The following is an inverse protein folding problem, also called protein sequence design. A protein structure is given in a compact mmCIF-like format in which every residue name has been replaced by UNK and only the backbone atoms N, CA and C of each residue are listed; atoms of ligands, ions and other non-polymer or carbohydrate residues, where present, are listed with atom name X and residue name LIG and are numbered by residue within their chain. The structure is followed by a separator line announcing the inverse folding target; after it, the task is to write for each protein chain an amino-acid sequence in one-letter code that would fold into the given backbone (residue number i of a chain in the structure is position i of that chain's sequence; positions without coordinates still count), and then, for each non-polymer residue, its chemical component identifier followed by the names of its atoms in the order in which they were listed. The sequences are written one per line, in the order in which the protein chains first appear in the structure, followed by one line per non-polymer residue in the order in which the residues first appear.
data_IF_802069670010
#
_entry.id   IF_802069670010
#
_cell.length_a   1.000
_cell.length_b   1.000
_cell.length_c   1.000
_cell.angle_alpha   90.00
_cell.angle_beta   90.00
_cell.angle_gamma   90.00
#
_symmetry.space_group_name_H-M   'P 1'
#
loop_
_entity.id
_entity.type
_entity.pdbx_description
1 polymer ?
#
# COMPACT_ATOMS: atom_id res chain seq x y z
N UNK A 1 15.30 29.00 27.47
CA UNK A 1 13.74 28.66 27.02
C UNK A 1 13.75 28.70 25.97
N UNK A 2 13.61 27.41 24.95
CA UNK A 2 13.07 27.81 23.50
C UNK A 2 11.95 26.33 23.45
N UNK A 3 10.93 27.17 23.42
CA UNK A 3 9.64 26.02 23.13
C UNK A 3 9.14 25.64 21.91
N UNK A 4 9.47 24.60 21.49
CA UNK A 4 9.83 23.56 20.63
C UNK A 4 8.15 23.39 20.62
N UNK A 5 7.90 24.24 19.38
CA UNK A 5 6.43 24.05 18.80
C UNK A 5 6.00 22.27 18.04
N UNK A 6 5.64 21.58 18.62
CA UNK A 6 5.11 20.31 17.64
C UNK A 6 3.94 20.58 16.99
N UNK A 7 4.36 20.63 15.88
CA UNK A 7 3.72 21.08 14.59
C UNK A 7 3.08 19.35 13.91
N UNK A 8 1.48 19.44 15.16
CA UNK A 8 0.92 18.16 15.01
C UNK A 8 0.23 18.69 13.56
N UNK A 9 0.64 17.61 12.89
CA UNK A 9 0.31 17.28 11.05
C UNK A 9 -1.08 16.96 11.66
N UNK A 10 -1.88 17.64 12.04
CA UNK A 10 -3.11 16.97 11.35
C UNK A 10 -3.41 16.99 10.36
N UNK A 11 -3.04 15.34 9.73
CA UNK A 11 -3.00 15.29 8.27
C UNK A 11 -4.75 14.39 8.20
N UNK A 12 -5.35 16.18 8.24
CA UNK A 12 -6.64 15.56 7.67
C UNK A 12 -6.81 14.50 6.31
N UNK A 13 -7.34 13.17 6.88
CA UNK A 13 -7.66 12.14 5.76
C UNK A 13 -8.07 13.17 4.87
N UNK A 14 -6.84 13.07 3.73
CA UNK A 14 -7.21 13.78 2.41
C UNK A 14 -8.47 12.49 1.53
N UNK A 15 -9.51 13.35 2.00
CA UNK A 15 -11.14 13.01 1.27
C UNK A 15 -10.38 13.42 0.13
N UNK A 16 -9.91 11.89 -0.81
CA UNK A 16 -10.18 12.23 -2.31
C UNK A 16 -11.36 12.63 -2.64
N UNK A 17 -11.54 13.71 -3.58
CA UNK A 17 -12.69 14.00 -3.29
C UNK A 17 -13.46 13.05 -4.60
N UNK A 18 -14.91 12.47 -4.12
CA UNK A 18 -15.57 11.72 -5.13
C UNK A 18 -15.44 12.53 -6.65
N UNK A 19 -14.54 12.14 -6.86
CA UNK A 19 -14.63 12.16 -8.94
C UNK A 19 -15.20 11.02 -9.29
N UNK A 20 -17.00 11.18 -9.75
CA UNK A 20 -17.46 10.45 -10.09
C UNK A 20 -16.56 10.39 -11.88
N UNK A 21 -15.66 9.68 -11.77
CA UNK A 21 -15.42 9.57 -13.38
C UNK A 21 -15.87 9.32 -14.69
N UNK A 22 -16.76 10.19 -14.95
CA UNK A 22 -16.96 9.99 -16.57
C UNK A 22 -16.21 9.98 -17.76
N UNK A 23 -15.06 10.36 -17.46
CA UNK A 23 -13.69 10.30 -18.50
C UNK A 23 -13.53 8.95 -19.11
N UNK A 24 -12.84 9.05 -20.24
CA UNK A 24 -12.77 7.90 -21.07
C UNK A 24 -10.93 8.02 -20.47
N UNK A 25 -10.75 6.57 -19.97
CA UNK A 25 -9.46 6.12 -19.61
C UNK A 25 -8.60 5.52 -20.38
N UNK A 26 -7.81 5.79 -21.49
CA UNK A 26 -6.89 5.18 -22.12
C UNK A 26 -6.66 3.74 -21.59
N UNK A 27 -6.47 2.50 -22.38
CA UNK A 27 -6.08 1.18 -21.91
C UNK A 27 -4.56 1.29 -21.86
N UNK A 28 -4.01 1.30 -20.60
CA UNK A 28 -2.70 0.79 -20.48
C UNK A 28 -2.06 -0.26 -21.65
N UNK A 29 -0.33 -0.32 -21.70
CA UNK A 29 -0.20 -1.10 -22.71
C UNK A 29 1.17 -1.71 -21.73
N UNK A 30 1.61 -2.74 -22.17
CA UNK A 30 3.46 -2.86 -21.79
C UNK A 30 4.21 -3.13 -22.94
N UNK A 31 5.60 -2.60 -22.44
CA UNK A 31 6.38 -2.28 -23.69
C UNK A 31 7.82 -2.96 -23.13
N UNK A 32 8.66 -3.25 -23.85
CA UNK A 32 9.59 -4.34 -23.56
C UNK A 32 10.81 -3.34 -23.64
N UNK A 33 11.02 -2.21 -24.04
CA UNK A 33 12.34 -1.26 -24.60
C UNK A 33 11.99 0.26 -24.51
N UNK A 34 12.77 0.76 -23.66
CA UNK A 34 12.45 2.31 -23.92
C UNK A 34 12.14 2.88 -25.49
N UNK A 35 12.77 2.44 -26.54
CA UNK A 35 12.67 2.76 -27.70
C UNK A 35 11.34 2.67 -28.17
N UNK A 36 10.17 2.20 -27.28
CA UNK A 36 8.55 1.67 -27.77
C UNK A 36 8.02 2.85 -26.90
N UNK A 37 8.92 3.66 -26.13
CA UNK A 37 8.03 5.32 -25.36
C UNK A 37 8.25 6.31 -26.18
N UNK A 38 7.62 7.29 -25.93
CA UNK A 38 7.69 8.46 -26.74
C UNK A 38 8.79 8.87 -26.29
N UNK A 39 9.69 10.07 -27.21
CA UNK A 39 11.21 10.55 -27.04
C UNK A 39 10.97 10.81 -25.70
N UNK A 40 9.78 11.59 -25.13
CA UNK A 40 9.87 12.67 -23.58
C UNK A 40 9.98 11.34 -22.27
N UNK A 41 9.81 10.31 -22.77
CA UNK A 41 9.09 9.94 -21.53
C UNK A 41 10.54 8.97 -21.28
N UNK A 42 11.03 8.12 -22.62
CA UNK A 42 12.71 7.40 -22.79
C UNK A 42 13.75 8.79 -22.53
N UNK A 43 13.63 9.91 -22.44
CA UNK A 43 14.42 10.61 -22.66
C UNK A 43 14.65 11.08 -20.48
N UNK A 44 13.59 11.36 -20.35
CA UNK A 44 13.09 11.01 -18.68
C UNK A 44 13.74 10.14 -18.14
N UNK A 45 13.42 8.69 -18.45
CA UNK A 45 13.78 7.73 -17.58
C UNK A 45 15.23 7.26 -17.88
N UNK A 46 15.93 7.96 -18.93
CA UNK A 46 17.39 7.19 -19.33
C UNK A 46 18.40 8.42 -18.10
N UNK A 47 17.67 9.35 -17.36
CA UNK A 47 18.10 10.49 -16.65
C UNK A 47 18.20 9.76 -15.15
N UNK A 48 17.75 8.46 -14.68
CA UNK A 48 17.92 7.83 -13.32
C UNK A 48 17.88 6.21 -13.63
N UNK A 49 17.58 5.79 -14.77
CA UNK A 49 18.30 4.58 -15.32
C UNK A 49 19.71 4.03 -15.28
N UNK A 50 20.03 3.70 -14.37
CA UNK A 50 21.59 3.22 -14.57
C UNK A 50 21.83 1.80 -15.81
N UNK A 51 23.19 1.98 -16.56
CA UNK A 51 23.69 1.26 -16.97
C UNK A 51 23.56 -0.34 -16.67
N UNK A 52 23.49 -0.18 -15.85
CA UNK A 52 23.78 -1.70 -14.72
C UNK A 52 22.60 -2.28 -14.56
N UNK A 53 21.26 -1.51 -14.99
CA UNK A 53 19.82 -1.97 -14.02
C UNK A 53 18.73 -3.03 -15.22
N UNK A 54 18.74 -4.02 -14.95
CA UNK A 54 18.05 -5.15 -15.97
C UNK A 54 16.84 -4.61 -15.83
N UNK A 55 16.07 -4.20 -16.69
CA UNK A 55 14.41 -3.31 -17.14
C UNK A 55 13.89 -4.99 -17.16
N UNK A 56 12.47 -5.85 -16.30
CA UNK A 56 11.91 -6.27 -16.62
C UNK A 56 10.85 -6.17 -17.23
N UNK A 57 9.87 -4.97 -17.28
CA UNK A 57 9.00 -4.63 -17.66
C UNK A 57 8.92 -3.32 -17.57
N UNK A 58 8.01 -2.55 -18.55
CA UNK A 58 7.60 -1.25 -18.91
C UNK A 58 5.94 -1.46 -18.89
N UNK A 59 5.26 -0.80 -18.03
CA UNK A 59 4.14 -0.49 -17.88
C UNK A 59 3.56 0.97 -18.29
N UNK A 60 2.79 1.30 -19.31
CA UNK A 60 2.76 2.60 -19.77
C UNK A 60 1.02 2.68 -19.61
N UNK A 61 0.93 4.30 -19.07
CA UNK A 61 -0.69 4.76 -18.87
C UNK A 61 -0.81 5.61 -19.53
N UNK A 62 -1.56 5.58 -20.53
CA UNK A 62 -1.33 6.69 -21.90
C UNK A 62 -2.64 7.75 -20.75
N UNK A 63 -2.16 9.30 -21.66
CA UNK A 63 -2.56 10.41 -21.28
C UNK A 63 -4.41 10.01 -20.93
N UNK A 64 -4.85 10.69 -19.49
CA UNK A 64 -6.53 9.91 -19.02
C UNK A 64 -7.11 11.42 -19.65
N UNK A 65 -8.07 11.59 -20.24
CA UNK A 65 -9.06 12.46 -20.75
C UNK A 65 -10.40 12.77 -19.34
N UNK A 66 -10.19 13.64 -19.08
CA UNK A 66 -11.07 14.06 -17.77
C UNK A 66 -12.17 14.96 -18.32
N UNK A 67 -13.62 15.05 -18.43
CA UNK A 67 -14.74 15.71 -18.66
C UNK A 67 -14.49 16.42 -17.77
N UNK A 68 -14.49 18.12 -17.87
CA UNK A 68 -14.89 19.19 -17.48
C UNK A 68 -15.58 19.59 -18.18
N UNK A 69 -17.11 20.31 -17.69
CA UNK A 69 -17.59 20.96 -17.47
C UNK A 69 -18.08 21.88 -18.98
N UNK A 70 -16.78 21.92 -19.30
CA UNK A 70 -16.20 23.81 -20.19
C UNK A 70 -14.85 23.35 -21.14
N UNK A 71 -14.19 22.39 -20.53
CA UNK A 71 -12.89 21.76 -21.59
C UNK A 71 -11.98 20.03 -21.04
N UNK A 72 -12.05 19.32 -22.14
CA UNK A 72 -11.23 18.51 -21.78
C UNK A 72 -10.19 18.65 -20.58
N UNK A 73 -9.80 17.94 -20.11
CA UNK A 73 -8.72 18.02 -19.41
C UNK A 73 -7.55 16.47 -19.13
N UNK A 74 -7.25 16.70 -20.21
CA UNK A 74 -5.84 15.65 -20.31
C UNK A 74 -4.91 15.33 -19.11
N UNK A 75 -4.77 14.25 -18.01
CA UNK A 75 -4.52 14.07 -17.31
C UNK A 75 -3.10 13.59 -18.23
N UNK A 76 -1.49 13.29 -17.15
CA UNK A 76 -0.38 13.35 -17.98
C UNK A 76 -0.34 11.42 -18.03
N UNK A 77 0.50 11.35 -18.73
CA UNK A 77 1.07 10.20 -19.07
C UNK A 77 1.80 9.62 -18.12
N UNK A 78 1.75 8.42 -18.02
CA UNK A 78 2.89 7.52 -17.28
C UNK A 78 3.24 6.58 -17.41
N UNK A 79 4.90 6.15 -17.01
CA UNK A 79 5.51 4.66 -17.81
C UNK A 79 6.01 4.72 -15.96
N UNK A 80 5.34 2.99 -15.86
CA UNK A 80 6.19 2.50 -14.34
C UNK A 80 7.44 1.12 -15.41
N UNK A 81 8.37 1.60 -15.13
CA UNK A 81 9.49 0.84 -15.50
C UNK A 81 10.11 -0.16 -14.29
N UNK A 82 10.04 -1.19 -14.33
CA UNK A 82 10.62 -1.98 -12.99
C UNK A 82 12.00 -2.76 -13.20
N UNK A 83 12.89 -2.46 -12.17
CA UNK A 83 13.80 -3.20 -12.69
C UNK A 83 14.31 -3.53 -11.65
N UNK A 84 15.69 -4.60 -11.52
CA UNK A 84 15.95 -5.24 -10.59
C UNK A 84 16.31 -4.15 -9.47
N UNK A 85 16.71 -3.06 -9.25
CA UNK A 85 17.19 -1.86 -8.26
C UNK A 85 15.61 -1.18 -7.87
N UNK A 86 14.75 -0.99 -8.48
CA UNK A 86 13.73 -0.47 -8.21
C UNK A 86 12.54 -0.65 -8.64
N UNK A 87 12.00 0.40 -8.73
CA UNK A 87 10.73 0.89 -9.41
C UNK A 87 11.18 2.42 -10.35
N UNK A 88 11.07 2.61 -12.20
CA UNK A 88 11.35 3.79 -12.06
C UNK A 88 9.84 4.69 -12.45
N UNK A 89 9.41 5.61 -11.64
CA UNK A 89 7.90 6.61 -11.97
C UNK A 89 8.80 7.78 -13.24
N UNK A 90 7.77 7.56 -14.55
CA UNK A 90 7.93 8.69 -15.61
C UNK A 90 6.96 8.95 -15.25
N UNK A 91 6.31 10.39 -15.59
CA UNK A 91 5.40 11.10 -15.79
C UNK A 91 5.62 12.15 -16.57
N UNK A 92 4.75 12.41 -18.29
CA UNK A 92 4.59 13.78 -18.74
C UNK A 92 4.56 14.99 -18.06
N UNK A 93 4.82 15.85 -18.14
CA UNK A 93 4.38 17.06 -17.17
C UNK A 93 2.66 17.52 -18.56
N UNK A 94 2.11 18.43 -17.41
CA UNK A 94 0.85 19.43 -18.13
C UNK A 94 1.96 20.63 -18.53
N UNK A 95 1.25 20.62 -19.89
CA UNK A 95 1.69 22.11 -20.60
C UNK A 95 3.33 22.45 -20.46
N UNK A 96 4.17 22.20 -22.00
CA UNK A 96 5.82 22.53 -22.03
C UNK A 96 6.58 22.22 -20.99
N UNK A 97 6.33 21.68 -19.73
CA UNK A 97 7.54 21.04 -19.27
C UNK A 97 8.34 19.73 -19.44
N UNK A 98 9.28 19.53 -19.40
CA UNK A 98 9.75 18.24 -19.23
C UNK A 98 9.19 16.66 -18.78
N UNK A 99 9.15 15.68 -19.09
CA UNK A 99 8.99 14.92 -18.41
C UNK A 99 9.07 14.61 -17.46
N UNK A 100 8.96 14.05 -15.95
CA UNK A 100 9.72 14.03 -14.69
C UNK A 100 10.12 12.27 -14.46
N UNK A 101 11.33 12.02 -14.17
CA UNK A 101 11.62 10.48 -13.73
C UNK A 101 11.90 10.58 -12.60
N UNK A 102 11.45 9.35 -11.53
CA UNK A 102 11.83 9.57 -9.91
C UNK A 102 11.81 7.67 -10.04
N UNK A 103 13.40 7.27 -9.09
CA UNK A 103 13.52 5.69 -9.03
C UNK A 103 12.90 5.75 -7.50
N UNK A 104 12.07 5.00 -7.25
CA UNK A 104 12.14 4.09 -5.84
C UNK A 104 12.73 2.55 -6.03
N UNK A 105 14.15 3.45 -4.77
CA UNK A 105 14.74 1.57 -5.28
C UNK A 105 14.06 0.90 -3.83
N UNK A 106 14.15 -0.29 -4.20
CA UNK A 106 13.69 -1.40 -3.55
C UNK A 106 14.41 -1.53 -2.22
N UNK A 107 15.41 -0.92 -1.90
CA UNK A 107 15.66 -0.93 -0.21
C UNK A 107 14.94 0.22 0.60
N UNK A 108 14.61 1.13 -0.59
CA UNK A 108 13.94 2.32 0.41
C UNK A 108 12.42 2.56 0.15
N UNK A 109 11.76 0.93 -0.55
CA UNK A 109 10.48 1.35 -0.59
C UNK A 109 9.75 1.10 0.60
N UNK A 110 8.76 1.41 1.48
CA UNK A 110 8.59 1.22 2.79
C UNK A 110 6.80 0.40 2.66
N UNK A 111 5.94 1.34 1.87
CA UNK A 111 4.51 0.06 1.46
C UNK A 111 4.10 0.14 0.60
N UNK A 112 3.29 -0.35 -0.57
CA UNK A 112 2.76 0.09 -1.65
C UNK A 112 1.20 -0.68 -1.59
N UNK A 113 0.55 0.41 -1.88
CA UNK A 113 -1.04 0.39 -1.95
C UNK A 113 -1.75 0.42 -3.17
N UNK A 114 -2.12 -0.56 -3.57
CA UNK A 114 -3.07 -1.12 -4.74
C UNK A 114 -4.90 -0.58 -4.49
N UNK A 115 -5.67 0.61 -4.95
CA UNK A 115 -7.02 0.61 -5.17
C UNK A 115 -7.73 -0.05 -6.69
N UNK A 116 -8.69 -1.22 -6.28
CA UNK A 116 -9.13 -1.44 -7.69
C UNK A 116 -10.87 -1.05 -7.17
N UNK A 117 -11.39 -0.36 -8.15
CA UNK A 117 -12.64 0.25 -8.14
C UNK A 117 -12.83 -0.13 -9.97
N UNK A 118 -14.05 -0.90 -10.01
CA UNK A 118 -14.36 -0.86 -11.27
C UNK A 118 -13.60 -0.84 -12.60
N UNK A 119 -13.63 0.34 -12.90
CA UNK A 119 -13.09 0.68 -14.34
C UNK A 119 -11.20 1.72 -13.82
N UNK A 120 -11.39 1.71 -12.45
CA UNK A 120 -10.25 2.68 -11.58
C UNK A 120 -9.63 2.10 -11.15
N UNK A 121 -8.35 2.25 -11.54
CA UNK A 121 -6.86 1.75 -10.45
C UNK A 121 -6.14 2.66 -10.02
N UNK A 122 -5.86 2.73 -8.94
CA UNK A 122 -4.77 3.42 -8.35
C UNK A 122 -3.50 2.51 -7.94
N UNK A 123 -2.31 2.34 -8.41
CA UNK A 123 -1.28 2.32 -7.72
C UNK A 123 -0.47 3.50 -7.08
N UNK A 124 -0.17 3.31 -5.95
CA UNK A 124 0.77 4.12 -4.73
C UNK A 124 2.15 3.57 -4.19
N UNK A 125 2.58 3.78 -4.26
CA UNK A 125 4.36 3.63 -3.80
C UNK A 125 5.19 4.60 -2.99
N UNK A 126 4.91 4.39 -1.44
CA UNK A 126 5.65 4.54 -0.57
C UNK A 126 7.08 4.63 -0.12
N UNK A 127 8.09 5.44 -0.39
CA UNK A 127 9.83 5.04 -0.14
C UNK A 127 9.93 6.44 0.18
N UNK A 128 11.74 6.18 0.70
CA UNK A 128 12.53 7.01 1.60
C UNK A 128 13.40 7.21 0.48
N UNK A 129 13.50 8.79 0.11
CA UNK A 129 14.28 9.68 -0.49
C UNK A 129 14.91 11.18 -0.10
N UNK A 130 16.48 11.38 -0.11
CA UNK A 130 16.71 12.17 0.12
C UNK A 130 16.12 12.37 2.25
N UNK A 131 15.89 11.45 2.89
CA UNK A 131 15.87 11.79 4.45
C UNK A 131 14.23 12.20 4.54
N UNK A 132 13.23 11.66 3.49
CA UNK A 132 12.02 11.99 3.43
C UNK A 132 11.55 10.98 2.60
N UNK A 133 10.05 10.78 3.75
CA UNK A 133 9.19 10.16 2.76
C UNK A 133 8.67 10.54 1.73
N UNK A 134 8.56 9.47 0.77
CA UNK A 134 7.72 10.32 -0.73
C UNK A 134 7.22 9.61 -0.96
N UNK A 135 6.25 9.51 -2.21
CA UNK A 135 5.03 8.62 -2.95
C UNK A 135 5.02 9.13 -4.46
N UNK A 136 4.82 8.06 -4.63
CA UNK A 136 4.19 7.69 -6.30
C UNK A 136 3.08 7.77 -6.46
N UNK A 137 1.96 7.91 -7.34
CA UNK A 137 0.93 7.44 -7.29
C UNK A 137 0.28 7.71 -9.36
N UNK A 138 -0.17 6.64 -9.36
CA UNK A 138 -0.15 6.38 -10.78
C UNK A 138 -1.81 5.20 -10.99
N UNK A 139 -2.93 6.41 -11.40
CA UNK A 139 -4.08 6.61 -11.74
C UNK A 139 -4.34 5.42 -12.79
N UNK A 140 -5.23 4.21 -13.46
CA UNK A 140 -5.06 3.73 -14.61
C UNK A 140 -6.44 2.81 -14.19
N UNK A 141 -6.66 2.94 -16.02
CA UNK A 141 -7.85 1.55 -16.26
C UNK A 141 -7.25 -0.03 -15.69
N UNK A 142 -8.38 -0.60 -14.47
CA UNK A 142 -8.55 -1.40 -13.96
C UNK A 142 -8.42 -2.64 -15.08
N UNK A 143 -8.79 -2.45 -16.80
CA UNK A 143 -8.33 -3.56 -17.72
C UNK A 143 -6.92 -3.13 -17.90
N UNK A 144 -5.97 -2.88 -17.17
CA UNK A 144 -4.25 -2.94 -17.28
C UNK A 144 -4.27 -3.77 -16.45
N UNK A 145 -4.61 -3.92 -14.95
CA UNK A 145 -4.48 -4.91 -14.28
C UNK A 145 -3.23 -5.91 -13.95
N UNK A 146 -3.79 -7.11 -15.12
CA UNK A 146 -3.37 -8.26 -15.24
C UNK A 146 -2.48 -7.68 -16.29
N UNK A 147 -1.68 -6.12 -16.49
CA UNK A 147 -0.18 -6.23 -17.03
C UNK A 147 0.25 -5.61 -16.05
N UNK A 148 -0.11 -4.68 -15.22
CA UNK A 148 0.76 -4.81 -14.30
C UNK A 148 1.10 -5.63 -13.32
N UNK A 149 0.00 -6.13 -12.72
CA UNK A 149 0.05 -6.84 -11.52
C UNK A 149 1.87 -8.31 -11.67
N UNK A 150 1.88 -8.46 -12.92
CA UNK A 150 3.30 -9.28 -12.36
C UNK A 150 4.83 -7.91 -11.74
N UNK A 151 4.52 -7.17 -12.43
CA UNK A 151 5.47 -6.76 -12.26
C UNK A 151 5.86 -6.15 -10.80
N UNK A 152 4.49 -5.40 -10.24
CA UNK A 152 4.33 -5.49 -8.66
C UNK A 152 4.61 -6.58 -7.95
N UNK A 153 4.01 -7.97 -8.32
CA UNK A 153 4.65 -9.07 -7.38
C UNK A 153 6.28 -9.54 -7.55
N UNK A 154 6.57 -9.02 -8.36
CA UNK A 154 8.49 -9.00 -8.25
C UNK A 154 8.88 -8.27 -7.42
N UNK A 155 8.44 -6.55 -7.87
CA UNK A 155 9.09 -5.65 -7.11
C UNK A 155 8.76 -5.78 -5.19
N UNK A 156 6.98 -6.70 -5.35
CA UNK A 156 7.12 -7.07 -3.65
C UNK A 156 8.17 -7.71 -3.03
N UNK A 157 8.28 -8.86 -3.79
CA UNK A 157 9.22 -9.99 -3.54
C UNK A 157 10.83 -9.25 -3.57
N UNK A 158 11.15 -8.56 -4.05
CA UNK A 158 12.53 -7.81 -3.99
C UNK A 158 12.62 -7.18 -2.91
N UNK A 159 11.23 -6.04 -2.70
CA UNK A 159 11.27 -5.07 -1.44
C UNK A 159 11.23 -6.18 -0.29
N UNK A 160 10.64 -7.44 -0.11
CA UNK A 160 10.57 -8.02 0.96
C UNK A 160 11.95 -8.73 1.42
N UNK A 161 13.05 -9.37 0.07
CA UNK A 161 13.86 -9.50 0.45
C UNK A 161 15.63 -8.98 0.64
N UNK A 162 15.02 -8.08 0.48
CA UNK A 162 15.95 -6.70 0.06
C UNK A 162 16.43 -6.23 1.64
N UNK A 163 18.16 -6.42 1.94
CA UNK A 163 18.33 -6.11 3.05
C UNK A 163 18.27 -4.89 4.10
N UNK A 164 18.02 -4.57 5.06
CA UNK A 164 17.73 -3.23 5.47
C UNK A 164 19.50 -2.34 5.28
N UNK A 165 19.41 -1.05 5.34
CA UNK A 165 20.72 -0.24 4.88
C UNK A 165 21.11 -0.64 6.30
N UNK A 166 22.49 -0.29 6.70
CA UNK A 166 23.55 -0.79 7.46
C UNK A 166 22.93 0.28 8.05
N UNK A 167 23.20 1.46 8.49
CA UNK A 167 22.81 2.34 9.35
C UNK A 167 21.69 2.72 10.35
N UNK A 168 20.98 1.04 9.91
CA UNK A 168 19.48 1.67 10.41
C UNK A 168 19.61 0.04 11.59
N UNK A 169 20.73 -0.57 11.35
CA UNK A 169 20.86 -1.73 11.59
C UNK A 169 20.97 -2.32 13.11
N UNK A 170 20.96 -1.38 14.28
CA UNK A 170 21.14 -1.85 15.58
C UNK A 170 19.66 -1.51 16.13
N UNK A 171 18.78 -0.93 16.04
CA UNK A 171 17.46 -1.23 16.15
C UNK A 171 16.83 -2.62 15.38
N UNK A 172 16.94 -2.50 14.28
CA UNK A 172 16.31 -3.90 12.87
C UNK A 172 16.90 -4.96 13.65
N UNK A 173 17.94 -5.17 14.41
CA UNK A 173 18.67 -6.51 15.03
C UNK A 173 17.77 -6.88 16.17
N UNK A 174 17.95 -6.03 16.93
CA UNK A 174 16.83 -6.46 18.41
C UNK A 174 15.31 -6.50 17.78
N UNK A 175 14.48 -5.65 17.12
CA UNK A 175 13.33 -6.04 16.82
C UNK A 175 13.38 -7.77 15.28
N UNK A 176 14.26 -8.12 14.82
CA UNK A 176 14.91 -8.92 14.19
C UNK A 176 15.10 -10.32 15.10
N UNK A 177 15.65 -10.27 15.98
CA UNK A 177 15.99 -11.46 16.76
C UNK A 177 14.87 -11.78 17.68
N UNK A 178 13.98 -10.95 17.92
CA UNK A 178 12.37 -11.65 18.37
C UNK A 178 11.55 -12.65 17.29
N UNK A 179 11.84 -11.83 15.76
CA UNK A 179 10.83 -12.38 14.76
C UNK A 179 11.72 -13.63 14.42
N UNK A 180 13.05 -13.56 13.89
CA UNK A 180 13.41 -15.30 13.54
C UNK A 180 13.06 -16.18 14.28
N UNK A 181 12.96 -15.77 15.79
CA UNK A 181 12.99 -16.78 16.97
C UNK A 181 11.79 -18.20 17.11
N UNK A 182 10.54 -17.00 16.19
CA UNK A 182 9.52 -16.89 15.92
C UNK A 182 8.51 -17.94 15.00
N UNK A 183 9.30 -17.64 13.65
CA UNK A 183 9.15 -18.31 12.78
C UNK A 183 9.31 -19.95 12.37
N UNK A 184 10.00 -20.71 13.59
CA UNK A 184 10.57 -21.89 13.79
C UNK A 184 10.01 -22.73 14.08
N UNK A 185 8.61 -22.43 14.33
CA UNK A 185 7.47 -23.60 14.75
C UNK A 185 6.54 -23.47 13.55
N UNK A 186 5.79 -25.03 13.35
CA UNK A 186 5.17 -25.37 12.22
C UNK A 186 3.84 -25.07 12.82
N UNK A 187 3.42 -25.02 14.02
CA UNK A 187 2.37 -25.21 14.62
C UNK A 187 1.39 -23.73 14.75
N UNK A 188 2.21 -22.35 13.50
CA UNK A 188 1.44 -21.45 13.48
C UNK A 188 1.20 -21.02 12.38
N UNK A 189 0.77 -21.81 11.44
CA UNK A 189 0.07 -21.20 9.65
C UNK A 189 -1.15 -21.36 10.03
N UNK A 190 -1.61 -20.18 9.18
CA UNK A 190 -3.38 -19.64 9.12
C UNK A 190 -3.57 -21.27 7.88
N UNK A 191 -4.77 -22.06 8.47
CA UNK A 191 -5.16 -22.92 7.57
C UNK A 191 -6.13 -22.61 6.48
N UNK A 192 -5.66 -23.05 5.32
CA UNK A 192 -6.86 -22.99 4.30
C UNK A 192 -8.19 -22.78 4.36
N UNK A 193 -8.52 -23.72 6.03
CA UNK A 193 -10.12 -23.67 6.46
C UNK A 193 -10.07 -22.56 7.13
N UNK A 194 -9.52 -21.59 7.83
CA UNK A 194 -9.22 -20.20 8.37
C UNK A 194 -9.63 -19.18 7.26
N UNK A 195 -8.97 -19.26 6.00
CA UNK A 195 -9.21 -18.50 4.77
C UNK A 195 -10.61 -18.77 4.53
N UNK A 196 -11.26 -19.86 4.29
CA UNK A 196 -12.39 -20.26 3.88
C UNK A 196 -13.19 -19.10 4.64
N UNK A 197 -13.35 -19.61 6.19
CA UNK A 197 -14.15 -18.56 6.82
C UNK A 197 -14.77 -17.71 6.13
N UNK A 198 -13.79 -16.62 5.96
CA UNK A 198 -13.94 -15.04 5.07
C UNK A 198 -14.82 -14.93 4.20
N UNK A 199 -15.73 -13.87 4.21
CA UNK A 199 -16.36 -13.34 2.86
C UNK A 199 -15.72 -13.52 1.84
N UNK A 200 -16.45 -15.03 0.70
CA UNK A 200 -16.03 -15.17 -0.47
C UNK A 200 -14.78 -14.00 -0.93
N UNK A 201 -15.22 -12.77 -0.98
CA UNK A 201 -14.40 -11.25 -1.45
C UNK A 201 -13.00 -11.54 -1.33
N UNK A 202 -12.88 -11.27 0.36
CA UNK A 202 -11.85 -11.67 1.17
C UNK A 202 -10.95 -12.64 1.02
N UNK A 203 -11.51 -14.09 1.29
CA UNK A 203 -10.91 -15.13 0.94
C UNK A 203 -10.58 -15.18 -0.47
N UNK A 204 -10.92 -14.54 -1.59
CA UNK A 204 -10.14 -14.68 -3.03
C UNK A 204 -9.21 -13.78 -2.89
N UNK A 205 -9.40 -12.45 -2.22
CA UNK A 205 -8.61 -11.50 -2.08
C UNK A 205 -7.12 -11.75 -1.40
N UNK A 206 -7.40 -12.72 -0.39
CA UNK A 206 -5.74 -13.42 0.47
C UNK A 206 -5.07 -13.80 -0.81
N UNK A 207 -5.88 -15.41 -0.76
CA UNK A 207 -5.58 -16.04 -2.03
C UNK A 207 -4.73 -15.94 -3.08
N UNK A 208 -5.40 -14.26 -3.63
CA UNK A 208 -4.74 -14.43 -5.16
C UNK A 208 -3.84 -12.91 -5.23
N UNK A 209 -3.75 -11.58 -4.43
CA UNK A 209 -3.65 -10.72 -3.95
C UNK A 209 -2.80 -10.78 -2.99
N UNK A 210 -2.39 -11.30 -1.63
CA UNK A 210 -1.93 -11.34 -0.57
C UNK A 210 -0.48 -12.49 -0.77
N UNK A 211 -1.00 -13.87 -1.28
CA UNK A 211 -0.20 -14.63 -0.87
C UNK A 211 0.32 -14.90 -2.41
N UNK A 212 2.04 -14.44 -2.20
CA UNK A 212 2.72 -15.08 -3.21
C UNK A 212 2.95 -16.36 -2.97
N UNK A 213 3.47 -16.87 -4.44
CA UNK A 213 4.60 -18.76 -4.56
C UNK A 213 5.21 -18.92 -3.36
N UNK A 214 5.17 -19.71 -2.26
CA UNK A 214 6.11 -19.87 -0.87
C UNK A 214 6.03 -19.02 -0.22
N UNK A 215 5.23 -17.66 0.08
CA UNK A 215 4.62 -16.99 0.90
C UNK A 215 4.06 -17.77 1.96
N UNK A 216 4.18 -17.76 3.33
CA UNK A 216 3.64 -18.41 4.29
C UNK A 216 2.76 -17.23 4.85
N UNK A 217 1.04 -17.50 5.24
CA UNK A 217 0.65 -16.60 6.48
C UNK A 217 0.59 -17.53 7.73
N UNK A 218 1.18 -16.42 8.51
CA UNK A 218 1.21 -16.51 9.85
C UNK A 218 0.11 -16.33 10.92
N UNK A 219 -0.39 -15.16 10.57
CA UNK A 219 -1.92 -14.36 10.90
C UNK A 219 -2.77 -13.79 10.22
N UNK A 220 -4.00 -13.80 10.61
CA UNK A 220 -5.69 -13.58 10.38
C UNK A 220 -5.94 -12.54 10.72
N UNK A 221 -6.46 -11.71 10.58
CA UNK A 221 -7.80 -10.69 11.46
C UNK A 221 -8.55 -10.25 10.87
N UNK A 222 -9.84 -10.52 10.69
CA UNK A 222 -11.16 -10.08 9.82
C UNK A 222 -12.16 -9.25 10.91
N UNK A 223 -12.37 -8.13 10.38
CA UNK A 223 -13.41 -7.09 10.46
C UNK A 223 -14.29 -7.06 9.98
N UNK A 224 -16.03 -7.10 10.21
CA UNK A 224 -16.77 -7.30 9.40
C UNK A 224 -17.20 -5.47 9.46
N UNK A 225 -17.65 -4.87 8.09
CA UNK A 225 -18.21 -3.53 8.16
C UNK A 225 -19.22 -3.24 9.66
N UNK A 226 -18.96 -2.43 9.94
CA UNK A 226 -19.55 -1.71 11.01
C UNK A 226 -20.41 -0.68 10.54
N UNK A 227 -21.45 -0.41 10.78
CA UNK A 227 -22.96 0.04 10.01
C UNK A 227 -23.59 0.82 11.87
N UNK A 228 -24.04 1.29 11.54
CA UNK A 228 -24.90 2.28 12.16
C UNK A 228 -26.54 2.88 11.76
N UNK A 229 -27.51 2.90 12.72
CA UNK A 229 -28.77 3.16 12.03
C UNK A 229 -29.03 4.58 12.47
N UNK A 230 -29.01 5.18 11.42
CA UNK A 230 -29.73 7.41 11.48
C UNK A 230 -31.02 7.06 11.12
N UNK A 231 -32.06 7.53 11.53
CA UNK A 231 -33.40 7.62 11.38
C UNK A 231 -34.10 6.40 10.70
N UNK A 232 -33.82 5.46 11.59
CA UNK A 232 -35.49 4.32 11.55
C UNK A 232 -35.02 3.48 10.02
N UNK A 233 -34.51 4.18 9.19
CA UNK A 233 -34.29 3.98 7.51
C UNK A 233 -33.01 4.10 7.11
N UNK A 234 -32.16 5.05 7.49
CA UNK A 234 -31.00 5.27 6.82
C UNK A 234 -29.83 4.41 7.65
N UNK A 235 -28.72 3.13 7.09
CA UNK A 235 -27.68 2.71 7.69
C UNK A 235 -26.25 3.82 7.06
N UNK A 236 -25.65 3.80 7.40
CA UNK A 236 -24.26 4.76 7.68
C UNK A 236 -23.61 3.68 7.71
N UNK A 237 -22.33 3.49 6.66
CA UNK A 237 -21.03 2.99 7.17
C UNK A 237 -19.84 3.52 8.46
N UNK A 238 -19.63 3.09 9.68
CA UNK A 238 -18.76 3.55 10.31
C UNK A 238 -17.36 3.05 9.61
N UNK A 239 -17.05 1.55 9.79
CA UNK A 239 -15.62 1.15 9.11
C UNK A 239 -15.95 0.64 7.92
N UNK A 240 -15.54 0.34 6.89
CA UNK A 240 -15.39 -0.69 5.98
C UNK A 240 -15.03 -1.91 6.15
N UNK A 241 -15.73 -3.44 5.84
CA UNK A 241 -15.13 -4.47 6.14
C UNK A 241 -13.35 -5.06 5.91
N UNK A 242 -12.14 -5.12 6.67
CA UNK A 242 -10.65 -5.02 6.95
C UNK A 242 -10.68 -6.74 7.13
N UNK A 243 -9.71 -7.01 6.42
CA UNK A 243 -8.50 -8.03 6.89
C UNK A 243 -7.55 -7.42 6.73
N UNK A 244 -6.97 -8.17 8.00
CA UNK A 244 -5.15 -7.87 8.13
C UNK A 244 -4.50 -9.35 8.25
N UNK A 245 -3.44 -9.49 7.29
CA UNK A 245 -2.83 -10.47 7.17
C UNK A 245 -1.09 -10.55 7.41
N UNK A 246 -0.98 -11.09 8.23
CA UNK A 246 0.79 -11.03 8.43
C UNK A 246 1.34 -12.27 7.61
N UNK A 247 2.24 -12.19 6.92
CA UNK A 247 2.96 -13.13 6.22
C UNK A 247 4.43 -13.27 6.70
N UNK A 248 5.29 -14.33 6.00
CA UNK A 248 6.53 -14.32 6.35
C UNK A 248 7.16 -12.96 5.76
N UNK A 249 6.79 -12.53 4.77
CA UNK A 249 7.50 -11.28 4.26
C UNK A 249 6.68 -9.61 4.47
N UNK A 250 4.97 -9.76 4.61
CA UNK A 250 4.35 -8.62 4.80
C UNK A 250 3.35 -8.35 5.71
N UNK A 251 3.19 -7.08 6.05
CA UNK A 251 1.63 -6.77 6.84
C UNK A 251 0.93 -6.34 5.79
N UNK A 252 -0.05 -7.12 5.55
CA UNK A 252 -0.92 -6.96 4.44
C UNK A 252 -2.41 -6.57 4.93
N UNK A 253 -3.02 -5.67 3.75
CA UNK A 253 -4.38 -5.19 4.47
C UNK A 253 -5.13 -5.21 3.18
N UNK A 254 -6.74 -5.89 3.50
CA UNK A 254 -7.35 -5.86 2.36
C UNK A 254 -8.73 -4.72 3.18
N UNK A 255 -9.40 -3.90 2.32
CA UNK A 255 -10.06 -2.62 3.04
C UNK A 255 -10.82 -2.69 1.63
N UNK A 256 -12.14 -2.84 2.06
CA UNK A 256 -13.28 -2.43 0.84
C UNK A 256 -13.32 -1.24 0.95
N UNK A 257 -14.21 -0.59 -0.05
CA UNK A 257 -14.18 0.78 -0.04
C UNK A 257 -15.67 1.02 0.95
N UNK A 258 -15.52 2.26 1.34
CA UNK A 258 -17.07 2.67 2.06
C UNK A 258 -17.99 3.16 1.20
N UNK A 259 -18.55 1.92 1.36
CA UNK A 259 -20.40 2.47 0.50
C UNK A 259 -20.70 3.32 0.95
N UNK A 260 -21.59 4.20 0.12
CA UNK A 260 -22.64 5.20 0.09
C UNK A 260 -23.76 5.09 -0.47
N UNK A 261 -24.88 5.70 1.39
CA UNK A 261 -26.17 5.19 0.65
C UNK A 261 -27.01 3.39 0.69
N UNK A 262 -25.97 3.11 1.05
CA UNK A 262 -26.54 1.54 1.19
C UNK A 262 -25.92 0.40 -0.08
N UNK A 263 -25.33 1.43 -1.23
CA UNK A 263 -24.93 0.60 -1.85
C UNK A 263 -23.78 -0.09 -1.98
N UNK A 264 -23.93 -1.30 -2.55
CA UNK A 264 -22.95 -2.46 -2.24
C UNK A 264 -21.62 -1.83 -2.67
N UNK A 265 -20.31 -2.06 -1.95
CA UNK A 265 -18.81 -1.70 -2.64
C UNK A 265 -18.35 -2.10 -3.31
N UNK A 266 -17.99 -2.26 -5.18
CA UNK A 266 -17.01 -2.85 -5.92
C UNK A 266 -15.93 -2.42 -5.62
N UNK A 267 -15.69 -1.89 -4.94
CA UNK A 267 -13.99 -1.80 -4.86
C UNK A 267 -13.34 -2.02 -3.86
N UNK A 268 -11.74 -2.45 -4.00
CA UNK A 268 -10.94 -2.81 -2.64
C UNK A 268 -9.74 -2.42 -3.05
N UNK A 269 -9.14 -1.16 -1.80
CA UNK A 269 -7.66 -1.36 -1.49
C UNK A 269 -7.12 -2.44 -1.17
N UNK A 270 -6.14 -2.75 -1.06
CA UNK A 270 -4.78 -3.56 -0.80
C UNK A 270 -3.80 -3.11 -0.49
N UNK A 271 -2.89 -3.07 0.74
CA UNK A 271 -1.84 -2.52 0.94
C UNK A 271 -0.89 -3.80 1.56
N UNK A 272 0.11 -3.28 1.06
CA UNK A 272 1.42 -4.20 1.20
C UNK A 272 2.74 -3.76 1.96
N UNK A 273 2.65 -4.14 3.19
CA UNK A 273 3.79 -3.36 4.22
C UNK A 273 4.91 -4.18 4.15
N UNK A 274 6.11 -4.26 3.73
CA UNK A 274 7.54 -4.92 4.06
C UNK A 274 7.62 -5.00 5.34
N UNK A 275 7.41 -6.33 5.96
CA UNK A 275 7.61 -6.85 7.36
C UNK A 275 8.81 -6.17 7.82
N UNK A 276 10.05 -6.42 7.11
CA UNK A 276 10.83 -5.73 7.53
C UNK A 276 11.17 -3.92 7.99
N UNK A 277 10.10 -3.27 7.16
CA UNK A 277 9.96 -1.87 7.25
C UNK A 277 9.19 -1.75 8.36
N UNK A 278 8.26 -2.37 9.49
CA UNK A 278 7.49 -2.20 10.62
C UNK A 278 8.66 -2.38 11.66
N UNK A 279 8.59 -1.24 12.15
CA UNK A 279 9.34 -0.89 13.49
C UNK A 279 8.81 -1.56 14.81
N UNK A 280 7.08 -1.24 14.83
CA UNK A 280 6.28 -1.65 15.71
C UNK A 280 5.12 -1.51 15.21
N UNK A 281 4.12 -1.85 16.10
CA UNK A 281 2.50 -1.01 16.19
C UNK A 281 2.18 -0.46 17.87
N UNK A 282 1.50 0.36 17.42
CA UNK A 282 0.60 0.79 18.70
C UNK A 282 -0.43 1.12 18.61
N UNK A 283 -1.21 1.03 19.79
CA UNK A 283 -2.60 1.01 20.01
C UNK A 283 -3.38 2.40 20.97
N UNK A 284 -4.09 2.82 20.53
CA UNK A 284 -4.96 3.81 21.32
C UNK A 284 -6.35 3.66 21.03
N UNK A 285 -7.13 4.33 22.19
CA UNK A 285 -8.30 4.08 22.25
C UNK A 285 -9.30 5.12 21.08
N UNK A 286 -9.93 4.79 20.39
CA UNK A 286 -10.83 4.98 18.98
C UNK A 286 -12.25 5.09 19.42
N UNK A 287 -13.07 5.81 18.45
CA UNK A 287 -14.65 6.15 18.72
C UNK A 287 -15.23 4.57 18.84
N UNK A 288 -14.90 3.52 17.65
CA UNK A 288 -15.18 1.96 17.23
C UNK A 288 -14.26 1.28 18.22
N UNK A 289 -13.26 1.48 18.70
CA UNK A 289 -12.15 0.38 19.31
C UNK A 289 -11.13 0.97 19.88
N UNK A 290 -10.19 0.61 18.89
CA UNK A 290 -8.64 0.87 18.85
C UNK A 290 -8.51 1.57 17.89
N UNK A 291 -7.37 2.47 17.70
CA UNK A 291 -7.05 3.05 16.40
C UNK A 291 -5.06 2.05 16.36
N UNK A 292 -5.02 1.61 15.56
CA UNK A 292 -3.82 0.78 15.41
C UNK A 292 -2.76 1.45 14.54
N UNK A 293 -1.74 1.89 14.49
CA UNK A 293 -1.06 2.57 13.97
C UNK A 293 0.71 1.76 13.48
N UNK A 294 0.95 1.83 12.55
CA UNK A 294 1.40 0.68 12.14
C UNK A 294 3.00 1.83 12.35
N UNK A 295 4.11 1.59 12.49
CA UNK A 295 4.99 2.65 12.44
C UNK A 295 6.05 1.86 11.15
N UNK A 296 6.16 2.50 10.44
CA UNK A 296 6.98 2.13 9.38
C UNK A 296 8.78 2.73 9.60
N UNK A 297 9.60 1.95 9.22
CA UNK A 297 11.32 2.57 9.22
C UNK A 297 11.11 3.34 7.56
N UNK A 298 10.89 4.47 8.10
CA UNK A 298 11.23 5.30 6.95
C UNK A 298 12.90 6.17 7.08
N UNK A 299 14.12 6.54 6.55
CA UNK A 299 15.15 6.77 7.09
C UNK A 299 14.70 8.50 7.26
N UNK A 300 15.39 9.06 8.93
CA UNK A 300 15.42 10.67 8.38
C UNK A 300 13.61 10.92 8.67
N UNK A 301 12.52 10.02 8.58
CA UNK A 301 11.14 10.77 9.09
C UNK A 301 10.45 9.83 9.67
N UNK A 302 9.61 9.38 10.50
CA UNK A 302 8.66 8.49 10.79
C UNK A 302 7.35 8.44 10.17
N UNK A 303 7.22 7.74 9.08
CA UNK A 303 5.78 7.23 8.60
C UNK A 303 5.16 5.90 9.06
N UNK A 304 3.44 6.48 9.12
CA UNK A 304 2.67 5.73 9.77
C UNK A 304 1.67 5.27 8.71
N UNK A 305 0.81 4.00 9.12
CA UNK A 305 -0.15 3.50 8.70
C UNK A 305 -1.04 3.09 9.40
N UNK A 306 -2.63 3.90 9.44
CA UNK A 306 -3.51 3.66 10.86
C UNK A 306 -5.04 2.88 10.16
N UNK A 307 -5.22 1.83 11.11
CA UNK A 307 -6.39 1.34 10.72
C UNK A 307 -7.07 1.20 12.00
N UNK A 308 -8.69 1.63 12.06
CA UNK A 308 -9.07 1.50 13.28
C UNK A 308 -10.12 0.60 13.34
N UNK A 309 -9.84 -0.26 14.30
CA UNK A 309 -10.23 -1.50 14.72
C UNK A 309 -10.98 -1.64 15.68
N UNK A 310 -12.16 -2.76 16.02
CA UNK A 310 -12.91 -2.80 17.31
C UNK A 310 -12.05 -3.61 17.97
N UNK A 311 -12.17 -3.42 19.50
CA UNK A 311 -11.27 -3.99 20.55
C UNK A 311 -11.32 -5.23 20.66
N UNK A 312 -11.78 -5.69 20.21
CA UNK A 312 -11.66 -7.50 19.96
C UNK A 312 -10.78 -7.72 18.85
N UNK A 313 -10.81 -6.99 17.88
CA UNK A 313 -10.42 -7.83 16.65
C UNK A 313 -9.33 -6.86 17.00
N UNK A 314 -8.44 -5.66 17.30
CA UNK A 314 -7.32 -5.30 17.98
C UNK A 314 -7.05 -6.41 18.67
N UNK A 315 -7.42 -6.86 20.10
CA UNK A 315 -6.75 -7.49 20.68
C UNK A 315 -6.33 -9.25 20.22
N UNK A 316 -7.00 -9.31 19.18
CA UNK A 316 -6.86 -11.06 18.56
C UNK A 316 -5.84 -10.45 17.58
N UNK A 317 -6.00 -8.79 16.82
CA UNK A 317 -4.63 -8.36 15.90
C UNK A 317 -3.18 -8.56 16.88
N UNK A 318 -3.43 -8.21 17.94
CA UNK A 318 -1.86 -7.64 18.69
C UNK A 318 -1.35 -9.45 19.42
N UNK A 319 -2.17 -10.08 20.06
CA UNK A 319 -1.85 -11.49 20.47
C UNK A 319 -0.79 -12.06 19.18
N UNK A 320 -1.66 -11.83 17.94
CA UNK A 320 -0.93 -12.95 17.21
C UNK A 320 0.20 -11.86 16.52
N UNK A 321 0.34 -10.45 16.46
CA UNK A 321 1.39 -9.71 16.09
C UNK A 321 2.42 -10.21 16.88
N UNK A 322 2.31 -10.11 18.40
CA UNK A 322 3.10 -10.50 19.62
C UNK A 322 4.11 -12.02 19.87
N UNK A 323 3.23 -12.86 18.81
CA UNK A 323 3.33 -14.47 18.78
C UNK A 323 4.34 -14.57 17.91
N UNK A 324 4.51 -13.92 16.99
CA UNK A 324 5.24 -13.89 15.89
C UNK A 324 6.50 -12.63 16.13
N UNK A 325 6.80 -12.16 17.27
CA UNK A 325 7.60 -11.36 17.45
C UNK A 325 8.38 -9.91 17.23
N UNK A 326 6.74 -9.53 17.18
CA UNK A 326 6.29 -8.35 16.67
C UNK A 326 6.26 -7.25 17.64
N UNK A 327 6.82 -5.42 18.03
CA UNK A 327 6.96 -5.24 18.83
C UNK A 327 5.53 -4.53 19.06
N UNK A 328 5.01 -4.57 20.06
CA UNK A 328 3.23 -3.31 20.52
C UNK A 328 3.37 -3.02 21.60
N UNK A 329 3.25 -1.34 21.22
CA UNK A 329 3.28 -0.73 22.43
C UNK A 329 1.28 0.02 22.87
N UNK A 330 1.12 0.47 24.07
CA UNK A 330 -0.09 0.70 24.22
C UNK A 330 -0.07 1.60 25.13
N UNK A 331 -0.62 2.83 24.48
CA UNK A 331 -0.67 4.56 24.48
C UNK A 331 -2.08 4.96 25.90
N UNK A 332 -2.30 3.57 26.60
CA UNK A 332 -3.09 3.58 27.70
C UNK A 332 -2.83 3.75 28.97
N UNK A 333 -1.43 3.49 29.10
CA UNK A 333 -0.62 3.37 29.85
C UNK A 333 0.16 4.45 30.43
N UNK A 334 0.58 5.56 30.01
CA UNK A 334 1.52 6.50 29.90
C UNK A 334 0.08 7.44 30.53
N UNK A 335 -0.73 7.65 30.54
CA UNK A 335 -1.43 9.09 31.56
C UNK A 335 -1.41 8.60 33.24
#
# INVERSE_FOLDING_TARGET
MASGGQLRSSDRRSRAPRRVYTGYMGRPRLFRSLADLSADLADAAQTVLSASDEMRQIFVVPPQEFPSWAKYRFGPAHALIFTDAGVIHVQTAACDQPAQARLAPTGAVHYIQVGLLLLYGRLEIGYAADGRAQQMVVEFNTVGWDLLQPGLMELLRDVSAASPRPDVGERLDRARRGLNRAVETEDSLVSAAEIERLPFKFANGVKIYILSPGERLLALAFQPGLWTRRLLIFRRQLTPPIVLALTDRCVSMIEEERSVGGSHSYGSTFTYIPRRGVMGMRSEPAPLGRLITIELLVEGAGATREVELTTEVAAQWEAQWRSHGGEWRDETLQG
#
